data_IF_775170923408
#
_entry.id   IF_775170923408
#
_cell.length_a   1.000
_cell.length_b   1.000
_cell.length_c   1.000
_cell.angle_alpha   90.00
_cell.angle_beta   90.00
_cell.angle_gamma   90.00
#
_symmetry.space_group_name_H-M   'P 1'
#
loop_
_entity.id
_entity.type
_entity.pdbx_description
1 polymer ?
#
# COMPACT_ATOMS: atom_id res chain seq x y z
N UNK A 1 -3.05 9.79 5.47
CA UNK A 1 -3.17 11.51 6.16
C UNK A 1 -3.55 11.79 5.03
N UNK A 2 -4.42 13.22 5.29
CA UNK A 2 -5.16 14.11 4.14
C UNK A 2 -4.08 14.61 3.06
N UNK A 3 -3.22 15.37 4.12
CA UNK A 3 -1.93 16.18 3.47
C UNK A 3 -0.91 15.39 2.71
N UNK A 4 -1.28 14.09 2.79
CA UNK A 4 -0.23 13.54 1.94
C UNK A 4 -0.67 12.82 0.52
N UNK A 5 -1.98 12.45 0.33
CA UNK A 5 -2.87 12.36 -0.90
C UNK A 5 -3.28 13.67 -1.60
N UNK A 6 -3.11 14.73 -0.74
CA UNK A 6 -3.46 15.95 -0.77
C UNK A 6 -2.50 16.59 -1.96
N UNK A 7 -0.96 16.02 -1.58
CA UNK A 7 0.13 16.57 -2.34
C UNK A 7 0.26 15.60 -3.31
N UNK A 8 0.03 14.10 -3.39
CA UNK A 8 0.69 13.22 -4.31
C UNK A 8 -0.79 13.71 -5.56
N UNK A 9 -1.81 14.40 -5.14
CA UNK A 9 -3.06 13.47 -6.14
C UNK A 9 -3.77 14.78 -6.48
N UNK A 10 -3.45 15.63 -5.73
CA UNK A 10 -4.57 17.12 -5.13
C UNK A 10 -6.02 17.03 -4.55
N UNK A 11 -6.03 15.76 -4.14
CA UNK A 11 -7.10 15.03 -2.95
C UNK A 11 -7.12 14.28 -1.91
N UNK A 12 -7.52 14.63 -0.90
CA UNK A 12 -6.84 13.73 0.41
C UNK A 12 -8.18 12.60 0.55
N UNK A 13 -8.64 12.21 -0.18
CA UNK A 13 -10.23 11.31 -0.75
C UNK A 13 -9.72 10.08 -0.66
N UNK A 14 -10.58 9.10 -0.09
CA UNK A 14 -10.24 7.70 -1.16
C UNK A 14 -10.64 8.22 -2.73
N UNK A 15 -9.50 7.09 -3.44
CA UNK A 15 -9.31 7.42 -4.53
C UNK A 15 -10.02 6.23 -5.74
N UNK A 16 -11.12 5.58 -4.34
CA UNK A 16 -12.38 4.62 -4.84
C UNK A 16 -13.46 4.44 -4.04
N UNK A 17 -14.44 3.68 -4.65
CA UNK A 17 -15.34 3.37 -4.06
C UNK A 17 -15.24 1.94 -2.65
N UNK A 18 -15.75 2.28 -1.75
CA UNK A 18 -16.06 0.71 -0.97
C UNK A 18 -16.24 0.03 -1.61
N UNK A 19 -17.25 -0.68 -2.19
CA UNK A 19 -17.50 -1.58 -2.68
C UNK A 19 -17.04 -2.45 -4.42
N UNK A 20 -15.88 -1.48 -4.37
CA UNK A 20 -14.66 -1.96 -5.28
C UNK A 20 -13.41 -2.88 -4.72
N UNK A 21 -13.46 -2.48 -3.56
CA UNK A 21 -12.48 -3.13 -2.95
C UNK A 21 -12.69 -5.04 -2.90
N UNK A 22 -14.13 -5.21 -2.90
CA UNK A 22 -13.97 -6.83 -3.37
C UNK A 22 -14.08 -7.66 -4.92
N UNK A 23 -13.13 -6.58 -5.50
CA UNK A 23 -13.21 -6.94 -6.97
C UNK A 23 -11.62 -6.96 -7.49
N UNK A 24 -10.94 -5.85 -6.14
CA UNK A 24 -9.54 -5.98 -6.16
C UNK A 24 -8.69 -7.34 -6.80
N UNK A 25 -7.55 -7.77 -7.42
CA UNK A 25 -7.07 -8.69 -7.90
C UNK A 25 -5.82 -8.64 -6.48
N UNK A 26 -5.71 -7.74 -5.95
CA UNK A 26 -4.65 -7.52 -4.72
C UNK A 26 -5.37 -6.40 -3.75
N UNK A 27 -5.45 -6.96 -2.85
CA UNK A 27 -4.99 -5.63 -1.54
C UNK A 27 -3.85 -5.75 -0.42
N UNK A 28 -3.54 -4.85 -0.29
CA UNK A 28 -2.38 -4.12 0.26
C UNK A 28 -2.35 -3.46 1.58
N UNK A 29 -3.05 -4.11 2.60
CA UNK A 29 -3.87 -4.04 3.38
C UNK A 29 -2.43 -3.37 4.68
N UNK A 30 -2.22 -1.78 4.57
CA UNK A 30 -1.25 -1.75 5.64
C UNK A 30 -1.34 -0.45 6.83
N UNK A 31 -1.34 -1.21 7.79
CA UNK A 31 -1.44 -0.51 9.27
C UNK A 31 -2.99 -0.05 9.39
N UNK A 32 -3.75 -1.43 9.15
CA UNK A 32 -5.21 -1.06 9.22
C UNK A 32 -5.53 -2.54 9.61
N UNK A 33 -6.78 -2.42 10.38
CA UNK A 33 -7.40 -3.45 11.13
C UNK A 33 -8.92 -3.12 10.86
N UNK A 34 -9.30 -3.39 9.16
CA UNK A 34 -10.85 -3.73 9.41
C UNK A 34 -11.63 -4.20 10.23
N UNK A 35 -11.30 -5.38 10.80
CA UNK A 35 -12.40 -5.81 11.22
C UNK A 35 -13.06 -5.35 12.49
N UNK A 36 -12.28 -4.72 13.18
CA UNK A 36 -12.71 -3.61 13.87
C UNK A 36 -13.09 -2.42 14.15
N UNK A 37 -12.50 -2.00 12.74
CA UNK A 37 -12.03 -0.34 12.75
C UNK A 37 -13.72 -0.05 12.31
N UNK A 38 -14.00 -1.01 10.67
CA UNK A 38 -14.52 -1.15 9.67
C UNK A 38 -15.28 -2.56 9.61
N UNK A 39 -16.06 -3.37 9.71
CA UNK A 39 -16.34 -4.46 9.72
C UNK A 39 -17.36 -4.94 8.85
N UNK A 40 -17.93 -3.67 8.46
CA UNK A 40 -18.42 -3.56 6.94
C UNK A 40 -17.67 -3.79 5.89
N UNK A 41 -16.70 -3.10 5.80
CA UNK A 41 -15.37 -2.68 4.71
C UNK A 41 -14.92 -4.18 5.05
N UNK A 42 -14.40 -4.92 6.32
CA UNK A 42 -14.09 -5.98 6.28
C UNK A 42 -14.79 -6.97 5.68
N UNK A 43 -16.07 -7.07 5.63
CA UNK A 43 -16.78 -8.20 4.68
C UNK A 43 -16.40 -8.26 3.28
N UNK A 44 -15.96 -6.71 2.66
CA UNK A 44 -15.53 -7.06 1.01
C UNK A 44 -14.10 -7.03 1.29
N UNK A 45 -13.16 -7.27 2.42
CA UNK A 45 -12.10 -8.10 2.53
C UNK A 45 -12.13 -9.60 2.02
N UNK A 46 -12.99 -9.68 2.93
CA UNK A 46 -13.31 -11.27 3.29
C UNK A 46 -14.28 -11.52 1.56
N UNK A 47 -14.88 -10.93 1.12
CA UNK A 47 -15.23 -11.35 -0.60
C UNK A 47 -14.44 -11.65 -1.29
N UNK A 48 -13.60 -10.16 -1.02
CA UNK A 48 -12.09 -10.55 -1.96
C UNK A 48 -11.50 -11.59 -2.20
N UNK A 49 -11.34 -12.01 -0.71
CA UNK A 49 -10.30 -13.11 -0.71
C UNK A 49 -11.28 -14.34 -1.27
N UNK A 50 -12.73 -14.21 -1.48
CA UNK A 50 -13.22 -15.34 -1.92
C UNK A 50 -13.28 -15.73 -3.18
N UNK A 51 -13.17 -14.32 -4.04
CA UNK A 51 -13.13 -14.15 -5.61
C UNK A 51 -12.09 -14.35 -5.69
N UNK A 52 -11.08 -14.61 -4.78
CA UNK A 52 -9.53 -15.45 -5.53
C UNK A 52 -8.14 -14.12 -5.84
N UNK A 53 -8.84 -13.43 -4.80
CA UNK A 53 -7.69 -12.12 -4.25
C UNK A 53 -6.79 -11.99 -3.36
N UNK A 54 -5.20 -12.08 -3.64
CA UNK A 54 -4.30 -11.69 -2.93
C UNK A 54 -4.58 -10.75 -2.03
N UNK A 55 -4.11 -10.93 -0.69
CA UNK A 55 -4.00 -10.62 0.45
C UNK A 55 -3.01 -10.07 0.78
N UNK A 56 -1.41 -9.06 1.19
CA UNK A 56 -0.91 -8.67 1.58
C UNK A 56 -1.26 -7.29 3.40
N UNK A 57 -1.09 -8.07 4.07
CA UNK A 57 -1.24 -7.54 5.72
C UNK A 57 0.26 -6.82 5.95
N UNK A 58 0.33 -5.84 6.51
CA UNK A 58 1.35 -5.07 6.72
C UNK A 58 0.86 -4.63 8.27
N UNK A 59 0.88 -5.16 9.33
CA UNK A 59 0.42 -4.84 10.56
C UNK A 59 1.64 -5.83 11.40
N UNK A 60 2.14 -5.17 12.51
CA UNK A 60 2.74 -5.64 13.79
C UNK A 60 2.32 -6.87 14.21
N UNK A 61 1.11 -6.75 14.49
CA UNK A 61 0.22 -7.97 15.32
C UNK A 61 -0.35 -8.75 14.21
N UNK A 62 -0.98 -9.81 14.75
CA UNK A 62 -1.71 -10.84 13.92
C UNK A 62 -2.73 -10.52 14.39
N UNK A 63 -3.84 -9.52 13.52
CA UNK A 63 -5.31 -9.11 13.14
C UNK A 63 -6.02 -10.48 12.26
N UNK A 64 -7.47 -10.26 12.15
CA UNK A 64 -8.09 -10.86 11.92
C UNK A 64 -7.52 -10.82 9.83
N UNK A 65 -7.35 -9.71 9.74
CA UNK A 65 -6.62 -9.43 8.30
C UNK A 65 -5.55 -10.77 8.25
N UNK A 66 -4.96 -10.84 8.87
CA UNK A 66 -3.54 -11.12 9.01
C UNK A 66 -3.57 -12.85 8.96
N UNK A 67 -4.96 -13.15 9.72
CA UNK A 67 -5.03 -14.90 9.46
C UNK A 67 -5.97 -15.39 7.77
N UNK A 68 -5.98 -14.37 7.47
CA UNK A 68 -6.91 -14.66 5.85
C UNK A 68 -5.77 -13.85 4.89
N UNK A 69 -4.72 -13.49 5.43
CA UNK A 69 -3.35 -12.70 4.10
C UNK A 69 -2.74 -14.01 3.54
N UNK A 70 -2.90 -14.09 2.04
CA UNK A 70 -1.61 -14.91 1.61
C UNK A 70 -0.31 -14.72 1.88
N UNK A 71 0.08 -13.51 2.78
CA UNK A 71 1.17 -12.89 3.33
C UNK A 71 1.21 -11.88 4.36
N UNK A 72 2.17 -12.03 5.56
CA UNK A 72 2.12 -11.20 6.67
C UNK A 72 2.98 -11.14 6.57
N UNK A 73 3.23 -9.38 6.48
CA UNK A 73 4.40 -8.48 7.07
C UNK A 73 4.34 -8.16 8.72
N UNK A 74 4.94 -8.72 9.76
CA UNK A 74 4.96 -8.51 10.68
C UNK A 74 5.84 -7.14 10.78
N UNK A 75 6.33 -6.27 10.53
CA UNK A 75 6.91 -4.95 10.59
C UNK A 75 7.40 -4.83 12.33
N UNK A 76 8.08 -4.22 12.17
CA UNK A 76 8.63 -3.15 13.20
C UNK A 76 7.85 -2.16 13.47
N UNK A 77 7.46 -1.85 14.71
CA UNK A 77 6.84 -0.48 14.96
C UNK A 77 7.63 0.90 14.65
N UNK A 78 7.28 1.93 13.51
CA UNK A 78 7.51 2.67 13.17
C UNK A 78 8.66 2.87 11.84
N UNK A 79 8.41 1.89 11.35
CA UNK A 79 9.82 1.10 9.85
C UNK A 79 8.64 1.34 9.20
N UNK A 80 7.87 1.80 9.21
CA UNK A 80 6.68 1.58 7.85
C UNK A 80 7.17 2.37 6.52
N UNK A 81 8.32 3.94 6.43
CA UNK A 81 8.40 4.06 5.28
C UNK A 81 9.92 3.32 4.81
N UNK A 82 10.69 2.60 5.84
CA UNK A 82 11.49 1.69 4.99
C UNK A 82 11.20 1.13 4.36
N UNK A 83 10.03 -0.12 4.75
CA UNK A 83 9.56 -0.83 3.80
C UNK A 83 8.99 0.05 2.80
N UNK A 84 7.84 0.48 3.08
CA UNK A 84 7.34 1.37 1.62
C UNK A 84 8.41 1.91 0.47
N UNK A 85 9.49 2.17 1.12
CA UNK A 85 10.81 2.58 -0.07
C UNK A 85 11.59 1.27 -0.60
N UNK A 86 11.79 0.22 0.37
CA UNK A 86 11.89 -0.90 0.04
C UNK A 86 11.22 -1.49 -1.37
N UNK A 87 9.72 -1.50 -1.01
CA UNK A 87 9.19 -2.19 -1.79
C UNK A 87 9.06 -1.66 -3.37
N UNK A 88 9.21 -0.31 -2.96
CA UNK A 88 9.02 0.68 -4.55
C UNK A 88 11.12 0.11 -5.26
N UNK A 89 11.79 0.24 -4.17
CA UNK A 89 13.17 -0.12 -4.57
C UNK A 89 13.21 -1.60 -5.12
N UNK A 90 12.55 -2.51 -5.27
CA UNK A 90 12.00 -3.59 -5.64
C UNK A 90 11.38 -3.65 -6.82
N UNK A 91 9.90 -2.94 -7.08
CA UNK A 91 9.81 -2.66 -8.49
C UNK A 91 10.90 -1.82 -9.46
N UNK A 92 11.58 -1.07 -9.00
CA UNK A 92 12.18 -0.23 -9.85
C UNK A 92 13.42 -1.26 -10.42
N UNK A 93 14.17 -1.97 -9.03
CA UNK A 93 15.16 -2.47 -9.68
C UNK A 93 15.01 -3.96 -10.97
N UNK A 94 14.09 -4.85 -10.62
CA UNK A 94 13.10 -5.56 -11.36
C UNK A 94 12.46 -5.31 -12.72
N UNK A 95 12.28 -3.94 -13.00
CA UNK A 95 11.92 -3.55 -13.95
C UNK A 95 10.60 -3.38 -13.94
N UNK A 96 9.91 -3.51 -12.83
CA UNK A 96 8.17 -4.05 -12.46
C UNK A 96 7.21 -2.55 -12.81
N UNK A 97 7.77 -1.26 -13.17
CA UNK A 97 7.34 -0.49 -13.21
C UNK A 97 6.49 0.01 -14.76
N UNK A 98 5.52 0.64 -14.80
CA UNK A 98 4.62 0.89 -15.49
C UNK A 98 4.89 2.61 -16.69
N UNK A 99 5.64 2.40 -17.12
CA UNK A 99 6.56 3.09 -17.18
C UNK A 99 5.50 4.35 -18.33
N UNK A 100 4.77 4.12 -18.82
CA UNK A 100 3.92 4.74 -19.81
C UNK A 100 2.97 5.71 -18.71
N UNK A 101 2.44 4.84 -17.94
CA UNK A 101 1.82 5.38 -17.00
C UNK A 101 2.23 6.73 -15.74
N UNK A 102 3.69 6.59 -15.70
CA UNK A 102 4.30 7.18 -15.41
C UNK A 102 4.76 8.77 -15.72
N UNK A 103 5.15 8.48 -17.40
CA UNK A 103 5.33 9.09 -17.84
C UNK A 103 4.05 10.96 -18.48
N UNK A 104 2.92 9.99 -18.15
CA UNK A 104 1.48 10.58 -18.50
C UNK A 104 0.69 11.04 -17.73
N UNK A 105 1.52 10.88 -16.53
CA UNK A 105 0.47 10.90 -15.18
C UNK A 105 1.55 11.52 -13.79
N UNK A 106 2.96 11.52 -13.81
CA UNK A 106 3.63 11.76 -12.73
C UNK A 106 4.59 13.11 -13.37
N UNK A 107 5.13 13.74 -12.23
CA UNK A 107 6.21 14.33 -12.65
C UNK A 107 7.29 13.66 -11.63
N UNK A 108 8.62 14.37 -11.33
CA UNK A 108 9.84 14.31 -10.51
C UNK A 108 10.22 12.74 -10.22
N UNK A 109 10.16 11.63 -11.38
CA UNK A 109 9.90 10.36 -10.73
C UNK A 109 11.49 10.05 -10.86
N UNK A 110 12.28 10.86 -12.03
CA UNK A 110 13.62 10.53 -11.74
C UNK A 110 14.42 11.06 -10.26
N UNK A 111 14.28 12.03 -9.64
CA UNK A 111 14.39 12.65 -8.09
C UNK A 111 13.59 11.20 -7.11
N UNK A 112 13.00 11.02 -7.34
CA UNK A 112 12.25 9.83 -6.70
C UNK A 112 13.11 8.19 -6.82
N UNK A 113 13.54 7.82 -7.86
CA UNK A 113 14.15 6.69 -8.32
C UNK A 113 15.63 6.90 -7.17
N UNK A 114 17.01 7.90 -7.28
CA UNK A 114 17.70 8.62 -6.69
C UNK A 114 17.35 8.41 -4.72
N UNK A 115 16.18 8.10 -4.22
CA UNK A 115 15.62 8.32 -2.90
C UNK A 115 15.63 6.77 -2.62
N UNK A 116 15.17 6.04 -3.49
CA UNK A 116 14.30 5.16 -3.20
C UNK A 116 15.80 4.12 -3.19
N UNK A 117 16.34 4.33 -4.47
CA UNK A 117 17.72 3.20 -4.60
C UNK A 117 18.90 2.80 -3.48
N UNK A 118 18.75 4.16 -2.21
CA UNK A 118 19.48 3.80 -1.08
C UNK A 118 18.81 2.64 0.14
N UNK A 119 17.28 2.54 -0.41
CA UNK A 119 16.44 1.08 0.68
C UNK A 119 16.67 -0.13 -0.27
N UNK A 120 17.85 -0.69 -0.49
CA UNK A 120 17.49 -2.41 -0.43
C UNK A 120 16.61 -2.68 0.10
N UNK A 121 15.99 -4.00 -0.09
CA UNK A 121 15.49 -5.09 0.84
C UNK A 121 15.85 -5.57 1.70
N UNK A 122 17.69 -5.64 1.77
CA UNK A 122 19.07 -6.41 2.28
C UNK A 122 19.34 -5.29 3.29
N UNK A 123 19.11 -3.95 2.80
CA UNK A 123 19.74 -3.03 3.47
C UNK A 123 18.36 -2.80 4.77
N UNK A 124 17.26 -2.66 4.42
CA UNK A 124 16.14 -2.36 5.47
C UNK A 124 16.09 -3.55 6.29
N UNK A 125 16.20 -4.91 6.07
CA UNK A 125 15.40 -6.44 6.67
C UNK A 125 15.42 -6.02 8.02
N UNK A 126 16.92 -5.78 8.22
CA UNK A 126 17.15 -5.90 10.01
C UNK A 126 16.43 -4.52 10.87
N UNK A 127 16.23 -3.33 9.98
CA UNK A 127 15.56 -2.52 10.81
C UNK A 127 13.60 -2.73 11.09
N UNK A 128 13.35 -3.48 10.16
CA UNK A 128 11.87 -3.76 10.19
C UNK A 128 11.40 -5.03 10.31
N UNK A 129 12.59 -5.66 10.73
CA UNK A 129 11.87 -7.42 10.89
C UNK A 129 11.82 -8.15 9.66
N UNK A 130 11.62 -7.73 8.80
CA UNK A 130 10.83 -8.53 7.85
C UNK A 130 12.28 -9.08 6.82
N UNK A 131 12.15 -10.30 6.21
CA UNK A 131 13.21 -10.73 5.37
C UNK A 131 13.20 -9.87 4.06
N UNK A 132 14.58 -9.97 3.13
CA UNK A 132 14.80 -9.37 1.79
C UNK A 132 13.55 -10.00 0.73
N UNK A 133 13.69 -11.58 1.04
CA UNK A 133 12.67 -12.21 0.06
C UNK A 133 11.40 -11.72 0.62
N UNK A 134 10.81 -11.55 1.59
CA UNK A 134 9.36 -11.20 1.54
C UNK A 134 8.81 -9.99 1.03
N UNK A 135 10.07 -9.09 1.21
CA UNK A 135 9.60 -7.97 1.01
C UNK A 135 9.85 -8.10 -0.80
N UNK A 136 10.85 -8.26 -1.44
CA UNK A 136 10.71 -8.69 -2.81
C UNK A 136 9.41 -9.29 -3.49
N UNK A 137 9.20 -9.96 -2.53
CA UNK A 137 7.90 -10.92 -3.06
C UNK A 137 5.98 -10.35 -3.09
N UNK A 138 6.34 -9.48 -1.74
CA UNK A 138 5.51 -8.43 -1.54
C UNK A 138 5.29 -7.47 -2.96
N UNK A 139 6.63 -6.88 -3.43
CA UNK A 139 6.93 -6.05 -4.42
C UNK A 139 6.11 -6.78 -5.92
N UNK A 140 6.59 -7.44 -6.34
CA UNK A 140 6.50 -8.50 -6.93
C UNK A 140 5.11 -8.55 -7.20
N UNK A 141 4.33 -8.96 -6.05
CA UNK A 141 2.84 -9.29 -6.05
C UNK A 141 2.33 -7.82 -6.14
N UNK A 142 2.43 -7.21 -5.66
CA UNK A 142 1.35 -5.67 -5.86
C UNK A 142 1.60 -5.33 -7.12
N UNK A 143 2.92 -5.25 -7.75
CA UNK A 143 3.07 -4.50 -9.46
C UNK A 143 2.59 -5.79 -10.37
N UNK A 144 2.65 -6.68 -10.12
CA UNK A 144 2.10 -7.41 -11.15
C UNK A 144 0.70 -8.04 -10.78
N UNK A 145 -0.23 -7.83 -9.90
CA UNK A 145 -1.18 -8.19 -9.76
C UNK A 145 -2.69 -7.95 -11.03
N UNK A 146 -2.19 -6.75 -11.51
CA UNK A 146 -2.43 -6.24 -12.46
C UNK A 146 -3.90 -4.68 -12.49
N UNK A 147 -4.60 -5.23 -10.94
CA UNK A 147 -5.44 -4.69 -10.10
C UNK A 147 -4.79 -4.62 -8.41
N UNK A 148 -4.31 -3.44 -8.43
CA UNK A 148 -4.11 -3.86 -7.01
C UNK A 148 -4.38 -2.18 -5.85
N UNK A 149 -4.96 -2.31 -4.87
CA UNK A 149 -5.70 -1.89 -3.80
C UNK A 149 -4.75 -1.95 -2.73
N UNK A 150 -4.81 -0.33 -2.30
CA UNK A 150 -4.18 -0.42 -0.88
C UNK A 150 -4.89 0.45 -0.03
N UNK A 151 -5.32 -0.56 0.88
CA UNK A 151 -6.19 -0.21 2.24
C UNK A 151 -5.38 0.70 3.42
N UNK A 152 -5.43 1.93 4.13
CA UNK A 152 -4.93 2.03 5.34
C UNK A 152 -5.51 2.73 6.03
N UNK A 153 -5.06 2.93 7.63
CA UNK A 153 -5.48 3.57 8.45
C UNK A 153 -5.00 4.38 9.63
N UNK A 154 -5.45 4.55 10.60
CA UNK A 154 -4.44 5.42 12.06
C UNK A 154 -3.07 4.38 11.90
N UNK A 155 -3.01 3.21 12.06
CA UNK A 155 -1.62 2.28 11.78
C UNK A 155 -0.57 2.93 10.95
N UNK A 156 -1.02 4.06 9.76
CA UNK A 156 0.10 5.27 9.34
C UNK A 156 -0.30 6.75 9.63
N UNK A 157 -1.00 7.11 9.91
CA UNK A 157 -1.60 8.43 10.12
C UNK A 157 -1.11 8.83 11.68
N UNK A 158 -0.80 7.97 12.36
CA UNK A 158 -0.24 8.73 14.02
C UNK A 158 0.86 8.98 14.07
N UNK A 159 1.92 8.51 13.20
CA UNK A 159 3.21 8.37 13.19
C UNK A 159 3.50 9.89 12.92
N UNK A 160 5.10 9.64 13.59
CA UNK A 160 5.71 11.43 12.91
C UNK A 160 5.99 11.66 11.70
N UNK A 161 6.38 10.44 10.89
CA UNK A 161 6.36 10.47 9.25
C UNK A 161 5.19 9.91 8.63
N UNK A 162 4.06 10.00 9.22
CA UNK A 162 3.04 9.52 8.17
C UNK A 162 2.39 10.26 6.69
N UNK A 163 3.12 11.69 6.72
CA UNK A 163 2.94 11.90 5.66
C UNK A 163 3.40 11.56 4.23
N UNK A 164 4.82 11.38 4.46
CA UNK A 164 6.01 10.52 3.62
C UNK A 164 5.45 9.27 3.61
N UNK A 165 5.30 8.67 4.53
CA UNK A 165 4.67 7.09 4.45
C UNK A 165 3.18 7.35 3.12
N UNK A 166 2.29 8.06 3.28
CA UNK A 166 1.16 8.18 2.57
C UNK A 166 1.68 8.70 0.93
N UNK A 167 2.70 9.77 0.98
CA UNK A 167 3.38 9.84 -0.30
C UNK A 167 4.18 8.44 -1.06
N UNK A 168 4.68 7.50 0.23
CA UNK A 168 5.35 7.05 -0.74
C UNK A 168 4.26 5.48 -1.06
N UNK A 169 3.18 5.27 -0.31
CA UNK A 169 2.37 4.75 -0.63
C UNK A 169 1.41 5.19 -1.98
N UNK A 170 1.28 6.66 -1.90
CA UNK A 170 0.86 6.99 -3.33
C UNK A 170 1.60 6.67 -4.57
N UNK A 171 3.40 6.87 -4.12
CA UNK A 171 4.16 6.50 -5.58
C UNK A 171 3.82 5.33 -5.30
N UNK A 172 3.84 4.12 -5.03
CA UNK A 172 3.62 2.77 -5.62
C UNK A 172 2.25 2.49 -6.44
N UNK A 173 1.13 3.62 -6.15
CA UNK A 173 0.08 3.58 -6.91
C UNK A 173 0.45 4.14 -8.43
N UNK A 174 1.13 4.97 -8.13
CA UNK A 174 2.05 5.89 -9.79
C UNK A 174 2.84 4.79 -10.36
N UNK A 175 3.69 4.11 -9.62
CA UNK A 175 4.49 3.30 -10.03
C UNK A 175 4.24 2.22 -11.29
N UNK A 176 3.03 1.65 -10.72
CA UNK A 176 2.53 0.58 -11.49
C UNK A 176 1.13 1.10 -11.82
N UNK A 177 0.59 1.74 -12.37
CA UNK A 177 -0.68 2.07 -13.33
C UNK A 177 -2.03 1.70 -12.26
N UNK A 178 -1.84 1.33 -11.19
CA UNK A 178 -2.49 1.27 -9.89
C UNK A 178 -3.74 2.33 -9.53
N UNK A 179 -3.91 3.65 -10.52
CA UNK A 179 -4.78 4.46 -10.06
C UNK A 179 -5.92 5.13 -11.20
N UNK A 180 -6.75 5.57 -10.87
CA UNK A 180 -7.85 6.10 -11.74
C UNK A 180 -8.64 4.51 -12.93
N UNK A 181 -8.40 3.70 -12.46
CA UNK A 181 -9.01 2.01 -13.10
C UNK A 181 -10.20 1.64 -12.05
N UNK A 182 -10.96 0.70 -12.02
CA UNK A 182 -12.00 -0.09 -11.38
C UNK A 182 -10.70 -1.32 -10.72
N UNK A 183 -11.33 -1.09 -9.17
CA UNK A 183 -10.45 -1.69 -8.17
C UNK A 183 -9.07 -2.08 -8.42
N UNK A 184 -8.28 -0.26 -8.60
CA UNK A 184 -7.36 -0.23 -8.28
C UNK A 184 -7.00 1.18 -7.39
N UNK A 185 -5.76 1.65 -7.16
CA UNK A 185 -5.85 3.05 -5.85
C UNK A 185 -5.66 2.73 -4.58
N UNK A 186 -5.49 3.94 -4.06
CA UNK A 186 -5.56 4.12 -2.43
C UNK A 186 -6.57 4.79 -1.44
N UNK A 187 -6.98 4.31 -0.77
CA UNK A 187 -8.28 4.16 0.24
C UNK A 187 -7.37 4.51 1.57
N UNK A 188 -7.50 5.63 2.14
CA UNK A 188 -7.58 5.80 3.80
C UNK A 188 -8.82 5.99 4.11
N UNK A 189 -9.10 5.14 4.77
CA UNK A 189 -10.64 4.59 5.46
C UNK A 189 -10.79 4.95 6.70
N UNK A 190 -11.56 6.21 6.20
CA UNK A 190 -12.10 7.56 7.62
C UNK A 190 -12.35 6.61 8.77
N UNK A 191 -12.10 6.95 9.88
CA UNK A 191 -12.90 6.57 11.30
C UNK A 191 -14.01 6.49 11.60
N UNK A 192 -14.34 7.95 11.47
CA UNK A 192 -15.78 8.44 12.19
C UNK A 192 -16.50 8.63 11.43
N UNK A 193 -18.08 8.55 11.43
CA UNK A 193 -18.89 8.93 10.82
C UNK A 193 -18.80 10.82 10.36
N UNK A 194 -19.17 11.04 9.28
CA UNK A 194 -19.11 12.08 8.15
C UNK A 194 -18.07 12.86 8.81
N UNK A 195 -16.51 12.18 8.58
CA UNK A 195 -15.26 13.10 8.80
C UNK A 195 -14.63 12.94 7.64
N UNK A 196 -14.90 12.92 6.49
CA UNK A 196 -14.98 12.79 5.08
C UNK A 196 -15.18 14.07 4.22
#
# INVERSE_FOLDING_TARGET
>A
SVAGLQYSFGSGAMTMGVPEIENAALLFVFGYNGADSHPIVARRIVHAKEKGATIICVDPRITETARIADMHLALKGGTNLLLVNAIANTILEEGLCDYDFIEKHSNDFDQFKEIIKKYTPEGVAAQTHIPAEQIRKAARLYATSGRSMILYGMGVCQFGQAVDVVKGLANLCIMTGNLGRPATGIGPVRGQNNVQ
#
